data_IF_481913697049
#
_entry.id   IF_481913697049
#
_cell.length_a   1.000
_cell.length_b   1.000
_cell.length_c   1.000
_cell.angle_alpha   90.00
_cell.angle_beta   90.00
_cell.angle_gamma   90.00
#
_symmetry.space_group_name_H-M   'P 1'
#
loop_
_entity.id
_entity.type
_entity.pdbx_description
1 polymer ?
#
# COMPACT_ATOMS: atom_id res chain seq x y z
N UNK A 1 -15.27 -24.69 -12.47
CA UNK A 1 -14.15 -23.73 -12.66
C UNK A 1 -13.37 -24.20 -10.96
N UNK A 2 -12.10 -24.58 -10.92
CA UNK A 2 -11.82 -25.30 -9.98
C UNK A 2 -10.88 -23.94 -9.17
N UNK A 3 -10.69 -23.80 -8.12
CA UNK A 3 -9.67 -22.71 -7.34
C UNK A 3 -8.47 -22.62 -8.17
N UNK A 4 -8.31 -21.46 -8.84
CA UNK A 4 -6.90 -21.56 -9.14
C UNK A 4 -6.18 -21.27 -7.88
N UNK A 5 -5.24 -22.41 -7.24
CA UNK A 5 -4.28 -22.31 -6.28
C UNK A 5 -2.90 -21.66 -7.00
N UNK A 6 -2.81 -20.50 -7.74
CA UNK A 6 -1.67 -19.74 -8.60
C UNK A 6 -1.08 -19.42 -7.49
N UNK A 7 -0.52 -20.13 -5.99
CA UNK A 7 0.63 -19.56 -5.68
C UNK A 7 1.97 -18.85 -6.74
N UNK A 8 1.97 -18.11 -6.72
CA UNK A 8 2.97 -18.07 -7.46
C UNK A 8 4.51 -17.82 -7.09
N UNK A 9 5.28 -18.08 -7.92
CA UNK A 9 6.81 -18.82 -7.92
C UNK A 9 7.30 -17.64 -6.60
N UNK A 10 7.26 -16.41 -6.40
CA UNK A 10 7.72 -15.42 -5.94
C UNK A 10 7.26 -15.33 -4.27
N UNK A 11 5.63 -15.92 -4.07
CA UNK A 11 5.09 -16.41 -2.99
C UNK A 11 5.98 -17.68 -2.24
N UNK A 12 6.92 -18.38 -3.16
CA UNK A 12 7.31 -19.91 -2.63
C UNK A 12 8.67 -18.68 -2.12
N UNK A 13 9.38 -17.78 -2.80
CA UNK A 13 10.83 -17.89 -2.64
C UNK A 13 10.88 -16.12 -1.46
N UNK A 14 10.03 -15.46 -1.43
CA UNK A 14 10.51 -14.75 -0.76
C UNK A 14 8.84 -14.75 0.39
N UNK A 15 8.89 -14.85 2.03
CA UNK A 15 7.65 -14.36 2.73
C UNK A 15 6.92 -13.52 2.51
N UNK A 16 5.83 -13.76 2.46
CA UNK A 16 4.70 -12.66 2.42
C UNK A 16 4.98 -10.98 3.15
N UNK A 17 5.44 -10.93 4.74
CA UNK A 17 5.97 -9.94 5.77
C UNK A 17 6.97 -9.40 4.67
N UNK A 18 8.06 -9.66 4.02
CA UNK A 18 9.03 -9.84 3.02
C UNK A 18 8.55 -8.79 2.19
N UNK A 19 7.39 -9.19 1.20
CA UNK A 19 7.23 -8.29 0.20
C UNK A 19 6.27 -7.29 0.90
N UNK A 20 5.20 -7.73 1.98
CA UNK A 20 4.73 -6.34 2.53
C UNK A 20 5.28 -5.13 2.70
N UNK A 21 7.00 -5.42 3.74
CA UNK A 21 7.86 -4.54 3.70
C UNK A 21 8.35 -3.82 2.58
N UNK A 22 8.60 -4.75 1.45
CA UNK A 22 9.24 -3.87 0.07
C UNK A 22 8.37 -3.02 -0.19
N UNK A 23 6.83 -3.36 0.07
CA UNK A 23 5.79 -2.66 -0.88
C UNK A 23 5.52 -1.44 -0.05
N UNK A 24 5.49 -1.60 1.47
CA UNK A 24 5.55 -0.69 2.32
C UNK A 24 6.63 0.92 1.93
N UNK A 25 8.00 0.50 1.24
CA UNK A 25 8.90 1.60 0.19
C UNK A 25 8.18 3.12 -0.29
N UNK A 26 6.94 1.91 -1.24
CA UNK A 26 6.72 2.62 -2.49
C UNK A 26 6.25 3.53 -2.37
N UNK A 27 5.57 4.21 -3.22
CA UNK A 27 4.49 5.58 -3.68
C UNK A 27 3.12 5.02 -4.08
N UNK A 28 2.41 6.02 -3.69
CA UNK A 28 1.02 5.58 -3.96
C UNK A 28 1.22 5.10 -5.71
N UNK A 29 1.56 5.65 -6.56
CA UNK A 29 1.81 5.73 -7.74
C UNK A 29 2.29 3.90 -8.37
N UNK A 30 3.57 4.11 -7.14
CA UNK A 30 4.53 2.86 -8.27
C UNK A 30 3.48 1.90 -7.48
N UNK A 31 3.41 1.81 -5.87
CA UNK A 31 1.76 0.78 -5.45
C UNK A 31 1.02 0.58 -6.52
N UNK A 32 0.14 1.41 -7.03
CA UNK A 32 -0.51 1.31 -8.52
C UNK A 32 -0.05 0.59 -9.87
N UNK A 33 0.84 0.51 -9.74
CA UNK A 33 1.40 0.13 -11.00
C UNK A 33 1.68 -1.41 -10.72
N UNK A 34 2.68 -1.89 -9.57
CA UNK A 34 2.87 -3.04 -9.29
C UNK A 34 1.52 -3.83 -8.88
N UNK A 35 0.11 -3.46 -8.31
CA UNK A 35 -0.76 -3.61 -8.31
C UNK A 35 -1.43 -4.28 -9.60
N UNK A 36 -0.97 -3.50 -10.71
CA UNK A 36 -1.66 -3.65 -12.32
C UNK A 36 -0.85 -5.13 -13.06
N UNK A 37 0.47 -5.12 -12.30
CA UNK A 37 1.62 -6.55 -12.88
C UNK A 37 0.75 -7.95 -12.67
N UNK A 38 -0.14 -8.28 -11.52
CA UNK A 38 -0.19 -9.85 -11.38
C UNK A 38 -0.99 -9.71 -10.00
N UNK A 39 -2.12 -11.00 -10.37
CA UNK A 39 -3.28 -10.97 -9.19
C UNK A 39 -2.31 -11.24 -7.95
N UNK A 40 -1.03 -11.54 -7.58
CA UNK A 40 0.07 -11.39 -5.75
C UNK A 40 -0.01 -10.20 -5.76
N UNK A 41 0.41 -9.29 -6.74
CA UNK A 41 0.55 -8.14 -6.13
C UNK A 41 -0.81 -7.08 -6.03
N UNK A 42 -2.03 -7.48 -6.92
CA UNK A 42 -3.17 -7.17 -6.68
C UNK A 42 -3.56 -6.85 -4.86
N UNK A 43 -3.11 -8.27 -4.84
CA UNK A 43 -3.58 -9.11 -3.29
C UNK A 43 -2.86 -7.88 -2.49
N UNK A 44 -1.55 -8.31 -2.14
CA UNK A 44 -0.34 -7.53 -1.57
C UNK A 44 -0.82 -5.97 -1.21
N UNK A 45 -1.27 -5.66 -2.61
CA UNK A 45 -1.12 -3.87 -2.66
C UNK A 45 -2.24 -3.40 -1.94
N UNK A 46 -3.24 -4.28 -1.89
CA UNK A 46 -4.72 -3.79 -0.74
C UNK A 46 -4.49 -4.05 0.89
N UNK A 47 -2.91 -4.42 1.24
CA UNK A 47 -2.86 -5.18 2.47
C UNK A 47 -2.71 -3.15 3.23
N UNK A 48 -3.53 -3.61 4.64
CA UNK A 48 -3.92 -2.31 5.42
C UNK A 48 -2.24 -1.77 6.11
N UNK A 49 -0.91 -2.76 6.12
CA UNK A 49 -0.38 -2.37 6.68
C UNK A 49 0.84 -1.72 5.77
N UNK A 50 0.26 -1.97 4.06
CA UNK A 50 1.09 -0.37 3.26
C UNK A 50 0.02 0.64 3.80
N UNK A 51 -1.14 0.88 3.52
CA UNK A 51 -1.42 2.16 3.70
C UNK A 51 -1.94 3.04 5.03
N UNK A 52 -1.85 2.12 5.97
CA UNK A 52 -2.21 2.89 7.40
C UNK A 52 -1.17 3.91 7.90
N UNK A 53 0.28 3.69 7.29
CA UNK A 53 1.34 4.61 7.87
C UNK A 53 1.17 5.91 6.68
N UNK A 54 1.12 5.81 5.60
CA UNK A 54 0.74 6.70 4.29
C UNK A 54 -0.24 7.55 4.37
N UNK A 55 -1.48 6.90 4.97
CA UNK A 55 -2.50 7.77 5.76
C UNK A 55 -2.66 8.53 6.67
N UNK A 56 -1.43 7.97 8.05
CA UNK A 56 -1.19 8.84 9.24
C UNK A 56 -0.81 10.32 8.62
N UNK A 57 0.42 10.17 7.91
CA UNK A 57 0.88 11.10 7.06
C UNK A 57 -0.08 11.81 6.49
N UNK A 58 -0.16 11.60 5.54
CA UNK A 58 -1.21 12.42 4.50
C UNK A 58 -2.66 13.34 5.67
N UNK A 59 -3.02 12.57 6.32
CA UNK A 59 -4.09 13.32 7.54
C UNK A 59 -3.17 13.97 8.23
N UNK A 60 -2.39 13.67 8.80
CA UNK A 60 -1.21 14.66 9.74
C UNK A 60 -1.28 15.99 9.07
N UNK A 61 -0.57 15.65 7.64
CA UNK A 61 0.01 17.14 7.11
C UNK A 61 -1.61 17.65 6.54
N UNK A 62 -2.30 16.96 6.67
CA UNK A 62 -3.91 18.09 6.11
C UNK A 62 -4.10 18.36 7.76
N UNK A 63 -4.26 18.12 8.56
CA UNK A 63 -4.38 18.85 10.23
C UNK A 63 -3.31 19.54 10.15
N UNK A 64 -2.49 19.77 9.90
CA UNK A 64 -1.14 20.33 10.51
C UNK A 64 -1.15 21.92 9.25
N UNK A 65 -2.12 21.79 8.53
CA UNK A 65 -2.06 22.63 7.33
C UNK A 65 -3.66 23.49 7.68
N UNK A 66 -4.73 22.71 7.88
CA UNK A 66 -5.63 23.46 8.67
C UNK A 66 -5.74 24.31 9.83
N UNK A 67 -4.68 23.85 10.47
CA UNK A 67 -4.54 24.27 11.76
C UNK A 67 -3.54 25.71 11.40
N UNK A 68 -2.69 25.99 10.36
CA UNK A 68 -1.81 26.78 10.17
C UNK A 68 -2.53 27.74 9.39
N UNK A 69 -3.89 27.88 9.25
CA UNK A 69 -4.97 28.75 8.00
C UNK A 69 -5.57 29.68 9.42
N UNK A 70 -5.51 30.58 9.91
CA UNK A 70 -6.41 31.64 10.81
C UNK A 70 -7.24 31.90 10.20
N UNK A 71 -8.32 31.66 10.81
CA UNK A 71 -10.04 31.60 10.42
C UNK A 71 -9.83 33.18 10.32
N UNK A 72 -9.89 33.96 9.26
CA UNK A 72 -9.93 35.91 9.10
C UNK A 72 -11.45 35.46 9.58
N UNK A 73 -12.10 35.69 11.13
CA UNK A 73 -12.81 36.60 11.21
C UNK A 73 -12.74 37.85 11.49
#
# INVERSE_FOLDING_TARGET
>A
MGPVNSTSPLQKIIPVEVNLQILSFLGKRDLQAIACTCKIFENLSKDFQIWKPKTEIEFGELVAKGAKQPHKS
#
